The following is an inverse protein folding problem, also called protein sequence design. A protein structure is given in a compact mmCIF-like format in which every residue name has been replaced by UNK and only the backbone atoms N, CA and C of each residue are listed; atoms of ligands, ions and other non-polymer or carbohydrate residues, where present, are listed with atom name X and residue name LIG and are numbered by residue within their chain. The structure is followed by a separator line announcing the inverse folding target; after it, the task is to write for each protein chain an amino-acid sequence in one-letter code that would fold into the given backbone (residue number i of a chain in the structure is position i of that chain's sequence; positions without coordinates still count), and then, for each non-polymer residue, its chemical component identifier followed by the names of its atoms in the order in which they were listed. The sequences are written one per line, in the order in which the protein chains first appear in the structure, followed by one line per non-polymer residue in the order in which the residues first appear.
data_IF_005652977985
#
_entry.id   IF_005652977985
#
_cell.length_a   1.000
_cell.length_b   1.000
_cell.length_c   1.000
_cell.angle_alpha   90.00
_cell.angle_beta   90.00
_cell.angle_gamma   90.00
#
_symmetry.space_group_name_H-M   'P 1'
#
loop_
_entity.id
_entity.type
_entity.pdbx_description
1 polymer ?
#
# COMPACT_ATOMS: atom_id res chain seq x y z
N UNK A 1 -25.13 14.38 -36.45
CA UNK A 1 -24.72 12.90 -35.89
C UNK A 1 -23.98 12.78 -35.99
N UNK A 2 -23.12 11.97 -34.49
CA UNK A 2 -24.09 11.42 -33.60
C UNK A 2 -23.30 11.13 -32.23
N UNK A 3 -23.74 11.81 -31.73
CA UNK A 3 -24.16 11.60 -30.04
C UNK A 3 -23.96 11.05 -29.39
N UNK A 4 -23.61 11.20 -28.21
CA UNK A 4 -23.86 10.51 -26.54
C UNK A 4 -23.58 9.00 -26.06
N UNK A 5 -22.44 9.12 -25.94
CA UNK A 5 -22.35 9.10 -24.04
C UNK A 5 -23.32 7.79 -23.21
N UNK A 6 -22.40 7.53 -22.06
CA UNK A 6 -22.85 6.66 -21.07
C UNK A 6 -23.56 5.99 -21.45
N UNK A 7 -23.20 4.50 -20.78
CA UNK A 7 -24.17 3.35 -20.60
C UNK A 7 -24.22 3.20 -19.50
N UNK A 8 -24.94 3.29 -18.69
CA UNK A 8 -25.60 3.51 -17.51
C UNK A 8 -25.98 1.78 -16.96
N UNK A 9 -25.43 1.15 -16.28
CA UNK A 9 -25.76 -0.07 -15.37
C UNK A 9 -26.53 0.08 -14.20
N UNK A 10 -28.12 -0.32 -14.43
CA UNK A 10 -29.19 -0.11 -13.71
C UNK A 10 -29.24 -1.36 -12.86
N UNK A 11 -28.75 -1.39 -11.44
CA UNK A 11 -28.84 -3.06 -11.07
C UNK A 11 -29.99 -2.06 -9.96
N UNK A 12 -31.27 -2.07 -9.70
CA UNK A 12 -32.30 -2.54 -8.57
C UNK A 12 -32.37 -3.57 -8.05
N UNK A 13 -32.72 -4.04 -6.80
CA UNK A 13 -33.23 -4.63 -5.87
C UNK A 13 -33.26 -4.29 -4.88
N UNK A 14 -34.62 -4.16 -4.51
CA UNK A 14 -35.00 -3.67 -3.63
C UNK A 14 -35.98 -4.70 -2.69
N UNK A 15 -36.68 -4.09 -1.51
CA UNK A 15 -37.01 -5.23 -0.41
C UNK A 15 -36.94 -6.59 0.66
N UNK A 16 -36.68 -6.84 1.71
CA UNK A 16 -37.22 -6.10 3.05
C UNK A 16 -36.59 -5.64 3.90
N UNK A 17 -36.67 -5.56 5.27
CA UNK A 17 -37.95 -5.11 6.18
C UNK A 17 -37.89 -4.24 6.82
N UNK A 18 -39.00 -3.57 7.69
CA UNK A 18 -38.84 -3.41 8.97
C UNK A 18 -37.87 -3.70 10.51
N UNK A 19 -37.63 -3.15 11.15
CA UNK A 19 -36.78 -3.39 12.43
C UNK A 19 -37.26 -2.38 13.66
N UNK A 20 -38.33 -2.16 14.41
CA UNK A 20 -37.98 -1.36 15.18
C UNK A 20 -37.14 -1.00 16.05
N UNK A 21 -36.68 -0.28 16.40
CA UNK A 21 -35.77 0.39 17.84
C UNK A 21 -36.06 0.39 18.95
N UNK A 22 -36.10 -0.33 19.95
CA UNK A 22 -36.13 0.43 21.37
C UNK A 22 -35.40 1.50 22.01
N UNK A 23 -36.20 2.11 22.33
CA UNK A 23 -35.25 3.02 23.08
C UNK A 23 -34.58 2.36 24.24
N UNK A 24 -33.15 3.28 24.21
CA UNK A 24 -31.73 2.37 24.97
C UNK A 24 -31.35 3.85 25.53
N UNK A 25 -31.80 4.20 26.22
CA UNK A 25 -31.22 5.04 27.56
C UNK A 25 -29.91 4.22 27.91
N UNK A 26 -28.60 4.19 27.79
CA UNK A 26 -27.39 3.33 28.06
C UNK A 26 -26.66 4.41 28.22
N UNK A 27 -26.88 4.88 29.26
CA UNK A 27 -25.35 5.47 30.27
C UNK A 27 -24.23 5.57 29.44
N UNK A 28 -23.45 6.43 29.02
CA UNK A 28 -22.08 6.69 28.62
C UNK A 28 -21.06 6.69 29.82
N UNK A 29 -20.58 5.44 29.40
CA UNK A 29 -19.89 5.04 30.57
C UNK A 29 -18.37 5.02 29.68
N UNK A 30 -17.64 6.09 30.19
CA UNK A 30 -16.10 6.21 28.92
C UNK A 30 -15.00 5.31 29.29
N UNK A 31 -15.60 4.25 28.35
CA UNK A 31 -13.99 2.75 28.96
C UNK A 31 -13.08 3.23 28.20
N UNK A 32 -12.16 3.83 29.21
CA UNK A 32 -10.92 4.38 28.74
C UNK A 32 -9.53 3.41 28.25
N UNK A 33 -9.61 3.42 27.19
CA UNK A 33 -8.85 2.24 26.64
C UNK A 33 -7.54 2.82 26.99
N UNK A 34 -6.44 1.73 27.37
CA UNK A 34 -5.18 2.26 27.83
C UNK A 34 -4.29 2.83 26.94
N UNK A 35 -3.71 4.14 26.38
CA UNK A 35 -2.42 4.48 25.18
C UNK A 35 -2.17 4.17 25.84
N UNK A 36 -1.30 2.82 25.63
CA UNK A 36 0.28 2.71 25.39
C UNK A 36 0.72 3.58 24.78
N UNK A 37 1.64 4.13 25.42
CA UNK A 37 2.68 5.67 24.93
C UNK A 37 3.44 5.21 24.06
N UNK A 38 3.47 5.27 23.36
CA UNK A 38 4.14 5.00 21.82
C UNK A 38 5.59 5.46 21.92
N UNK A 39 6.43 5.03 22.51
CA UNK A 39 7.93 5.10 22.63
C UNK A 39 8.34 5.32 21.11
N UNK A 40 8.46 6.11 20.28
CA UNK A 40 9.32 6.44 19.27
C UNK A 40 10.51 6.21 19.20
N UNK A 41 11.02 4.75 19.55
CA UNK A 41 12.20 4.27 18.83
C UNK A 41 12.05 4.05 17.69
N UNK A 42 12.40 5.12 17.31
CA UNK A 42 12.33 4.77 15.29
C UNK A 42 13.08 3.61 15.15
N UNK A 43 14.26 3.24 15.71
CA UNK A 43 15.02 1.87 15.27
C UNK A 43 14.11 0.47 15.64
N UNK A 44 13.43 1.15 16.45
CA UNK A 44 11.93 -0.59 16.76
C UNK A 44 11.06 -0.47 15.61
N UNK A 45 10.84 0.54 14.88
CA UNK A 45 10.01 0.49 13.80
C UNK A 45 10.79 -0.34 12.20
N UNK A 46 11.69 -0.35 12.11
CA UNK A 46 12.22 -1.24 11.15
C UNK A 46 12.58 -2.61 10.92
N UNK A 47 12.72 -2.95 12.08
CA UNK A 47 12.33 -4.70 12.05
C UNK A 47 11.34 -5.63 11.73
N UNK A 48 10.07 -4.75 11.89
CA UNK A 48 8.96 -5.12 10.91
C UNK A 48 8.14 -4.92 9.70
N UNK A 49 9.37 -3.90 9.31
CA UNK A 49 9.11 -2.95 7.57
C UNK A 49 9.18 -3.68 6.50
N UNK A 50 10.17 -5.37 6.65
CA UNK A 50 10.09 -5.81 5.36
C UNK A 50 11.44 -5.54 4.22
N UNK A 51 12.17 -6.45 3.46
CA UNK A 51 12.72 -5.80 2.75
C UNK A 51 14.41 -5.41 3.48
N UNK A 52 14.28 -5.38 4.25
CA UNK A 52 15.71 -4.67 4.85
C UNK A 52 16.69 -3.59 4.32
N UNK A 53 16.06 -2.71 3.49
CA UNK A 53 16.80 -1.79 3.22
C UNK A 53 17.30 -0.98 4.20
N UNK A 54 18.81 -0.27 3.94
CA UNK A 54 19.65 1.15 5.07
C UNK A 54 18.71 2.30 5.31
N UNK A 55 18.92 2.81 6.11
CA UNK A 55 18.47 4.49 6.32
C UNK A 55 19.02 5.18 4.78
N UNK A 56 20.07 4.63 4.64
CA UNK A 56 21.00 5.56 3.33
C UNK A 56 19.94 5.21 1.97
N UNK A 57 19.88 3.87 1.60
CA UNK A 57 18.77 3.89 0.97
C UNK A 57 17.28 4.41 0.80
N UNK A 58 16.71 4.18 1.99
CA UNK A 58 14.71 4.86 2.37
C UNK A 58 15.75 6.54 2.02
N UNK A 59 16.37 6.82 2.46
CA UNK A 59 16.78 8.42 2.27
C UNK A 59 17.12 8.71 0.65
N UNK A 60 17.76 7.55 -0.17
CA UNK A 60 17.69 7.94 -1.56
C UNK A 60 16.47 7.90 -2.32
N UNK A 61 15.59 6.75 -1.85
CA UNK A 61 14.45 6.60 -2.54
C UNK A 61 13.38 7.42 -2.22
N UNK A 62 13.41 8.07 -1.14
CA UNK A 62 12.78 9.46 -0.92
C UNK A 62 13.14 10.96 -1.50
N UNK A 63 14.15 11.15 -2.22
CA UNK A 63 14.97 11.96 -2.96
C UNK A 63 14.45 11.68 -4.58
N UNK A 64 14.00 10.67 -4.95
CA UNK A 64 13.65 10.19 -5.84
C UNK A 64 12.51 11.08 -6.74
N UNK A 65 12.22 11.61 -8.03
CA UNK A 65 11.41 12.50 -8.36
C UNK A 65 10.16 11.36 -8.64
N UNK A 66 10.37 9.77 -8.76
CA UNK A 66 8.97 9.18 -8.69
C UNK A 66 8.71 8.51 -7.13
N UNK A 67 8.50 8.91 -6.32
CA UNK A 67 7.90 8.60 -4.98
C UNK A 67 7.32 7.41 -4.81
N UNK A 68 6.88 6.39 -6.20
CA UNK A 68 6.58 4.83 -5.85
C UNK A 68 7.84 4.21 -4.65
N UNK A 69 8.80 4.26 -5.47
CA UNK A 69 9.93 3.60 -4.74
C UNK A 69 10.48 3.56 -3.18
N UNK A 70 9.91 4.87 -2.94
CA UNK A 70 10.01 5.01 -1.50
C UNK A 70 9.14 4.36 -0.74
N UNK A 71 7.80 4.01 -1.21
CA UNK A 71 6.41 4.16 -0.43
C UNK A 71 6.28 2.36 -0.89
N UNK A 72 7.14 1.68 -1.97
CA UNK A 72 7.39 0.24 -1.97
C UNK A 72 8.49 -0.38 -1.12
N UNK A 73 8.93 0.77 -0.40
CA UNK A 73 10.47 0.44 0.68
C UNK A 73 9.43 0.69 2.31
N UNK A 74 8.14 1.38 2.45
CA UNK A 74 8.37 1.58 3.37
C UNK A 74 6.64 0.73 3.83
N UNK A 75 5.90 0.50 2.73
CA UNK A 75 4.35 0.53 2.94
C UNK A 75 4.29 -0.83 1.77
N UNK A 76 4.19 -2.08 2.90
CA UNK A 76 4.39 -3.75 2.39
C UNK A 76 2.99 -3.55 1.27
N UNK A 77 2.10 -3.32 1.32
CA UNK A 77 0.99 -3.50 0.56
C UNK A 77 0.81 -2.82 -0.65
N UNK A 78 1.36 -2.09 -0.90
CA UNK A 78 1.85 -1.01 -1.77
C UNK A 78 3.22 -1.47 -2.64
N UNK A 79 3.53 -1.98 -1.69
CA UNK A 79 4.77 -3.24 -2.68
C UNK A 79 4.42 -4.28 -3.45
N UNK A 80 3.40 -5.02 -2.40
CA UNK A 80 2.65 -6.49 -3.37
C UNK A 80 1.43 -5.69 -3.88
N UNK A 81 0.89 -4.92 -3.90
CA UNK A 81 0.60 -4.30 -5.37
C UNK A 81 0.94 -3.97 -6.73
N UNK A 82 1.97 -3.30 -6.43
CA UNK A 82 2.90 -2.87 -7.39
C UNK A 82 3.74 -4.36 -7.97
N UNK A 83 4.12 -5.24 -7.56
CA UNK A 83 4.53 -6.64 -7.84
C UNK A 83 4.00 -7.32 -8.47
N UNK A 84 2.73 -7.28 -7.72
CA UNK A 84 1.56 -8.11 -8.73
C UNK A 84 0.93 -7.79 -9.85
N UNK A 85 0.99 -6.48 -10.20
CA UNK A 85 0.73 -5.39 -11.53
C UNK A 85 1.59 -5.94 -12.38
N UNK A 86 3.14 -5.90 -12.01
CA UNK A 86 4.04 -6.17 -12.92
C UNK A 86 4.06 -8.09 -13.11
N UNK A 87 3.90 -8.39 -12.57
CA UNK A 87 3.54 -10.13 -13.07
C UNK A 87 2.32 -9.93 -13.67
N UNK A 88 1.20 -9.57 -13.30
CA UNK A 88 0.05 -10.04 -14.52
C UNK A 88 0.31 -8.83 -15.77
N UNK A 89 1.37 -7.75 -15.94
CA UNK A 89 1.70 -7.44 -17.01
C UNK A 89 2.84 -8.19 -17.87
N UNK A 90 3.02 -9.29 -17.31
CA UNK A 90 4.38 -10.25 -17.54
C UNK A 90 5.15 -9.67 -18.08
N UNK A 91 5.59 -8.86 -17.14
CA UNK A 91 7.23 -8.23 -16.88
C UNK A 91 8.38 -8.81 -16.20
N UNK A 92 9.07 -9.09 -16.67
CA UNK A 92 10.65 -10.25 -16.62
C UNK A 92 11.58 -9.25 -15.42
N UNK A 93 11.80 -9.99 -14.44
CA UNK A 93 12.76 -8.80 -13.24
C UNK A 93 13.81 -7.97 -13.84
N UNK A 94 14.25 -8.41 -14.98
CA UNK A 94 15.13 -7.84 -15.50
C UNK A 94 14.71 -6.15 -16.11
N UNK A 95 13.48 -6.52 -17.03
CA UNK A 95 12.89 -5.16 -17.39
C UNK A 95 12.30 -4.29 -15.99
N UNK A 96 12.38 -5.06 -15.34
CA UNK A 96 11.85 -4.45 -13.49
C UNK A 96 13.27 -3.55 -13.05
N UNK A 97 14.07 -4.04 -13.70
CA UNK A 97 15.63 -3.57 -12.92
C UNK A 97 16.07 -2.56 -13.72
N UNK A 98 16.08 -3.00 -14.97
CA UNK A 98 16.21 -1.62 -15.86
C UNK A 98 14.87 -0.55 -15.72
N UNK A 99 14.02 -0.53 -15.59
CA UNK A 99 12.90 0.55 -15.33
C UNK A 99 13.61 1.16 -13.95
N UNK A 100 13.42 0.51 -13.19
CA UNK A 100 13.84 0.74 -11.78
C UNK A 100 15.31 1.93 -12.02
N UNK A 101 16.60 1.40 -12.44
CA UNK A 101 17.43 1.84 -12.95
C UNK A 101 17.21 3.03 -13.54
N UNK A 102 16.71 3.21 -14.59
CA UNK A 102 16.06 4.60 -15.52
C UNK A 102 15.46 5.59 -14.37
N UNK A 103 14.64 5.41 -13.55
CA UNK A 103 14.31 6.15 -12.82
C UNK A 103 15.11 6.56 -11.50
N UNK A 104 16.24 6.00 -11.72
CA UNK A 104 17.81 6.46 -10.53
C UNK A 104 17.45 5.81 -9.28
N UNK A 105 16.47 4.46 -9.16
CA UNK A 105 16.78 3.95 -8.16
C UNK A 105 18.48 3.49 -7.84
N UNK A 106 18.97 2.88 -7.08
CA UNK A 106 20.83 2.71 -7.00
C UNK A 106 19.78 1.21 -7.24
N UNK A 107 21.32 0.35 -7.70
CA UNK A 107 21.21 -1.26 -7.88
C UNK A 107 21.52 -1.97 -6.28
N UNK A 108 21.86 -1.34 -5.35
CA UNK A 108 21.65 -1.52 -3.92
C UNK A 108 20.17 -1.70 -3.68
N UNK A 109 19.20 -1.05 -3.89
CA UNK A 109 17.71 -0.89 -3.61
C UNK A 109 17.20 -1.92 -4.68
N UNK A 110 17.53 -1.96 -5.89
CA UNK A 110 16.98 -2.61 -6.73
C UNK A 110 17.19 -3.94 -6.42
N UNK A 111 17.70 -4.35 -5.91
CA UNK A 111 18.36 -6.05 -5.10
C UNK A 111 17.36 -5.82 -4.20
N UNK A 112 17.14 -5.36 -2.85
CA UNK A 112 16.06 -5.56 -2.49
C UNK A 112 14.42 -5.68 -3.08
N UNK A 113 14.30 -4.78 -4.31
CA UNK A 113 12.96 -5.17 -5.02
C UNK A 113 12.56 -6.31 -5.70
N UNK A 114 14.23 -6.75 -6.43
CA UNK A 114 13.99 -7.97 -7.70
C UNK A 114 13.75 -9.22 -6.55
N UNK A 115 14.66 -9.34 -5.00
CA UNK A 115 14.71 -10.32 -4.03
C UNK A 115 12.87 -10.36 -3.91
N UNK A 116 12.35 -9.74 -3.43
CA UNK A 116 10.67 -9.11 -3.09
C UNK A 116 10.07 -9.81 -4.25
N UNK A 117 10.66 -9.57 -5.36
CA UNK A 117 9.46 -10.05 -7.05
C UNK A 117 9.83 -11.27 -7.02
N UNK A 118 10.59 -12.23 -6.81
CA UNK A 118 10.55 -13.73 -6.42
C UNK A 118 9.92 -14.30 -5.15
N UNK A 119 9.90 -13.25 -4.52
CA UNK A 119 9.44 -14.47 -2.76
C UNK A 119 7.76 -13.40 -2.69
N UNK A 120 7.29 -12.86 -3.44
CA UNK A 120 5.72 -12.78 -3.63
C UNK A 120 5.51 -13.53 -5.04
#
# INVERSE_FOLDING_TARGET
MRLILSLLFAASTALLASGSTPSIEANAETRSLRTTKAVVNYDAAEEDRGLGFTQTELNALKKLANKQFHRMATEPEHLKSILNSWKQGMMPADDAANFMKSQGVSDSAIKHFIAAYYGH
#
